data_IF_158161879047
#
_entry.id   IF_158161879047
#
_cell.length_a   1.000
_cell.length_b   1.000
_cell.length_c   1.000
_cell.angle_alpha   90.00
_cell.angle_beta   90.00
_cell.angle_gamma   90.00
#
_symmetry.space_group_name_H-M   'P 1'
#
loop_
_entity.id
_entity.type
_entity.pdbx_description
1 polymer ?
#
# COMPACT_ATOMS: atom_id res chain seq x y z
N UNK A 1 -0.44 -24.81 5.58
CA UNK A 1 -0.99 -23.66 4.43
C UNK A 1 -0.07 -22.38 5.78
N UNK A 2 0.65 -21.56 5.00
CA UNK A 2 1.16 -20.14 5.47
C UNK A 2 0.62 -19.18 4.31
N UNK A 3 -0.05 -17.77 4.46
CA UNK A 3 -0.44 -16.60 3.95
C UNK A 3 0.55 -15.78 4.40
N UNK A 4 0.90 -15.11 3.67
CA UNK A 4 1.73 -13.69 3.92
C UNK A 4 1.32 -12.76 2.94
N UNK A 5 0.55 -11.28 3.41
CA UNK A 5 0.50 -10.11 2.23
C UNK A 5 0.90 -9.25 2.80
N UNK A 6 1.90 -8.72 1.52
CA UNK A 6 2.40 -7.52 2.29
C UNK A 6 2.12 -5.93 1.62
N UNK A 7 1.83 -4.81 2.20
CA UNK A 7 1.18 -3.59 2.23
C UNK A 7 2.51 -2.93 2.41
N UNK A 8 3.26 -1.90 1.37
CA UNK A 8 3.86 -1.33 1.62
C UNK A 8 3.78 0.36 0.93
N UNK A 9 3.23 1.14 1.51
CA UNK A 9 3.50 2.57 0.92
C UNK A 9 4.33 3.11 0.19
N UNK A 10 5.70 2.76 0.18
CA UNK A 10 6.86 2.35 -0.92
C UNK A 10 6.94 2.03 -1.84
N UNK A 11 6.36 0.39 -1.28
CA UNK A 11 6.13 -0.45 -2.62
C UNK A 11 5.30 -0.42 -3.31
N UNK A 12 4.82 0.01 -4.55
CA UNK A 12 3.73 0.30 -5.49
C UNK A 12 2.46 -0.37 -5.30
N UNK A 13 2.76 -1.97 -5.29
CA UNK A 13 1.71 -2.86 -5.33
C UNK A 13 1.70 -3.82 -3.80
N UNK A 14 0.46 -4.50 -4.27
CA UNK A 14 0.47 -5.37 -2.85
C UNK A 14 1.03 -7.18 -3.35
N UNK A 15 1.86 -7.75 -2.44
CA UNK A 15 2.15 -8.63 -2.74
C UNK A 15 1.47 -9.56 -1.79
N UNK A 16 1.51 -11.13 -2.40
CA UNK A 16 1.34 -12.13 -1.35
C UNK A 16 2.17 -13.62 -1.35
N UNK A 17 2.46 -14.08 -0.43
CA UNK A 17 3.23 -15.03 -0.44
C UNK A 17 2.16 -16.56 0.22
N UNK A 18 1.98 -17.48 -0.48
CA UNK A 18 1.19 -18.89 -0.19
C UNK A 18 2.37 -19.41 0.34
N UNK A 19 2.67 -20.25 1.62
CA UNK A 19 3.35 -21.33 1.65
C UNK A 19 2.24 -22.74 1.49
N UNK A 20 2.38 -23.50 0.47
CA UNK A 20 1.43 -24.98 0.70
C UNK A 20 2.26 -25.98 0.34
N UNK A 21 1.52 -26.83 1.59
CA UNK A 21 1.93 -28.89 1.55
C UNK A 21 0.82 -29.03 0.64
N UNK A 22 0.64 -30.07 -0.16
CA UNK A 22 -0.17 -30.91 -0.85
C UNK A 22 0.37 -32.04 -1.24
N UNK A 23 -0.60 -33.08 -1.47
CA UNK A 23 -0.57 -34.67 -1.84
C UNK A 23 -1.02 -34.69 -3.34
N UNK A 24 -1.79 -34.05 -4.06
CA UNK A 24 -2.36 -33.95 -4.72
C UNK A 24 -1.72 -34.20 -6.85
N UNK A 25 -0.17 -33.30 -6.10
CA UNK A 25 0.45 -33.13 -7.76
C UNK A 25 0.23 -32.24 -8.08
N UNK A 26 -0.85 -30.98 -7.55
CA UNK A 26 -1.50 -30.10 -8.51
C UNK A 26 -0.53 -29.07 -9.24
N UNK A 27 0.86 -28.94 -9.26
CA UNK A 27 1.41 -28.11 -10.37
C UNK A 27 2.08 -29.11 -11.06
N UNK A 28 2.24 -30.60 -11.06
CA UNK A 28 2.13 -31.36 -11.93
C UNK A 28 1.22 -31.68 -13.03
N UNK A 29 -0.24 -31.71 -12.47
CA UNK A 29 -1.50 -31.81 -13.24
C UNK A 29 -2.01 -30.22 -13.83
N UNK A 30 -2.33 -29.63 -13.25
CA UNK A 30 -2.15 -28.00 -13.45
C UNK A 30 -0.15 -27.03 -13.42
N UNK A 31 0.37 -27.45 -14.89
CA UNK A 31 1.44 -26.09 -14.89
C UNK A 31 0.44 -25.05 -14.39
N UNK A 32 1.07 -24.42 -13.45
CA UNK A 32 0.66 -22.90 -13.12
C UNK A 32 2.34 -22.08 -14.01
N UNK A 33 1.33 -21.37 -14.67
CA UNK A 33 2.09 -20.72 -15.96
C UNK A 33 2.36 -19.49 -15.81
N UNK A 34 1.70 -18.71 -14.92
CA UNK A 34 1.84 -17.30 -14.63
C UNK A 34 0.79 -16.58 -15.08
N UNK A 35 -0.38 -16.62 -15.30
CA UNK A 35 -1.54 -15.99 -15.31
C UNK A 35 -2.57 -16.66 -14.69
N UNK A 36 -2.58 -17.69 -13.39
CA UNK A 36 -3.78 -17.53 -13.04
C UNK A 36 -3.80 -16.95 -12.25
N UNK A 37 -5.17 -17.19 -11.34
CA UNK A 37 -5.57 -16.17 -10.63
C UNK A 37 -5.60 -16.85 -9.01
N UNK A 38 -5.14 -16.17 -8.18
CA UNK A 38 -5.46 -16.56 -6.69
C UNK A 38 -6.15 -15.98 -5.83
N UNK A 39 -7.25 -16.25 -5.60
CA UNK A 39 -8.69 -15.43 -4.82
C UNK A 39 -8.18 -16.00 -2.79
N UNK A 40 -7.89 -14.99 -2.35
CA UNK A 40 -7.75 -15.07 -0.82
C UNK A 40 -8.69 -14.45 -0.35
N UNK A 41 -9.46 -15.45 0.44
CA UNK A 41 -10.82 -14.86 1.19
C UNK A 41 -10.12 -15.46 2.65
N UNK A 42 -10.31 -14.13 3.70
CA UNK A 42 -10.41 -14.44 5.02
C UNK A 42 -11.39 -13.85 6.03
N UNK A 43 -11.58 -14.11 7.79
CA UNK A 43 -12.94 -13.43 8.31
C UNK A 43 -12.10 -14.08 9.77
N UNK A 44 -12.24 -13.05 10.47
CA UNK A 44 -12.43 -13.62 11.88
C UNK A 44 -13.87 -14.23 12.12
N UNK A 45 -14.09 -15.33 13.01
CA UNK A 45 -15.01 -16.02 13.29
C UNK A 45 -15.72 -15.08 14.24
N UNK A 46 -17.02 -15.40 13.96
CA UNK A 46 -18.07 -14.63 14.48
C UNK A 46 -18.34 -13.39 14.12
N UNK A 47 -17.24 -12.85 13.25
CA UNK A 47 -17.96 -11.66 12.16
C UNK A 47 -17.96 -11.73 11.08
N UNK A 48 -19.33 -11.59 10.58
CA UNK A 48 -19.98 -11.40 9.06
C UNK A 48 -18.49 -11.36 7.57
N UNK A 49 -18.06 -9.91 8.20
CA UNK A 49 -17.38 -9.24 6.93
C UNK A 49 -16.19 -10.10 6.95
N UNK A 50 -15.54 -10.44 5.33
CA UNK A 50 -14.75 -11.13 4.72
C UNK A 50 -13.86 -10.41 3.75
N UNK A 51 -12.73 -10.29 4.31
CA UNK A 51 -11.59 -9.79 3.37
C UNK A 51 -11.33 -11.06 1.60
N UNK A 52 -11.35 -10.01 1.18
CA UNK A 52 -11.20 -10.84 -0.17
C UNK A 52 -10.01 -10.25 -1.32
N UNK A 53 -8.52 -10.59 -0.98
CA UNK A 53 -7.69 -10.25 -2.40
C UNK A 53 -7.59 -11.19 -3.43
N UNK A 54 -7.46 -10.62 -4.47
CA UNK A 54 -7.15 -11.27 -5.59
C UNK A 54 -5.90 -10.44 -6.22
N UNK A 55 -5.12 -12.26 -6.67
CA UNK A 55 -3.60 -11.56 -7.24
C UNK A 55 -3.90 -12.67 -8.54
N UNK A 56 -2.64 -12.29 -9.12
CA UNK A 56 -1.65 -13.15 -10.02
C UNK A 56 -0.96 -13.72 -9.98
N UNK A 57 -0.30 -14.84 -9.90
CA UNK A 57 0.63 -15.81 -9.45
C UNK A 57 1.46 -15.70 -10.75
N UNK A 58 2.54 -15.32 -10.11
CA UNK A 58 3.37 -15.03 -11.29
C UNK A 58 5.26 -15.69 -11.04
N UNK A 59 4.81 -16.68 -9.58
CA UNK A 59 6.39 -17.17 -9.53
C UNK A 59 5.75 -18.50 -8.62
N UNK A 60 5.98 -19.43 -8.73
CA UNK A 60 6.21 -20.43 -7.97
C UNK A 60 8.06 -20.85 -7.78
N UNK A 61 8.13 -21.48 -6.27
CA UNK A 61 9.42 -21.62 -5.62
C UNK A 61 9.11 -22.62 -4.72
N UNK A 62 10.71 -22.99 -4.06
CA UNK A 62 11.17 -23.93 -3.02
C UNK A 62 10.27 -25.10 -3.05
N UNK A 63 9.57 -25.32 -4.47
CA UNK A 63 9.28 -26.75 -4.62
C UNK A 63 10.37 -28.40 -4.13
N UNK A 64 9.91 -28.42 -3.26
CA UNK A 64 10.54 -29.87 -2.13
C UNK A 64 9.45 -31.03 -1.75
N UNK A 65 9.90 -31.88 -2.23
CA UNK A 65 9.05 -33.10 -1.52
C UNK A 65 9.38 -33.26 -0.24
N UNK A 66 8.15 -33.50 0.71
CA UNK A 66 8.00 -33.15 2.16
C UNK A 66 7.54 -35.04 2.29
N UNK A 67 7.96 -35.69 1.89
CA UNK A 67 7.74 -36.94 2.29
C UNK A 67 7.40 -37.54 0.71
N UNK A 68 7.11 -39.15 0.75
CA UNK A 68 6.62 -39.91 -0.44
C UNK A 68 5.42 -39.14 -1.02
N UNK A 69 4.44 -38.78 -0.32
CA UNK A 69 3.17 -38.52 -1.28
C UNK A 69 3.50 -36.67 -1.63
N UNK A 70 4.02 -36.35 -0.24
CA UNK A 70 3.55 -34.74 0.10
C UNK A 70 4.64 -33.87 -0.83
N UNK A 71 4.22 -32.79 -1.38
CA UNK A 71 4.91 -31.81 -2.20
C UNK A 71 4.88 -30.21 -1.41
N UNK A 72 5.92 -29.65 -1.33
CA UNK A 72 5.68 -28.44 -0.62
C UNK A 72 6.61 -26.94 -1.38
N UNK A 73 5.53 -25.81 -1.32
CA UNK A 73 6.24 -25.38 -2.39
C UNK A 73 5.59 -24.01 -2.34
N UNK A 74 6.10 -23.00 -2.44
CA UNK A 74 5.63 -21.46 -2.43
C UNK A 74 5.02 -20.72 -3.74
N UNK A 75 4.22 -19.88 -3.88
CA UNK A 75 3.58 -19.50 -4.83
C UNK A 75 3.72 -17.76 -4.29
N UNK A 76 4.30 -17.22 -5.11
CA UNK A 76 4.27 -15.39 -4.85
C UNK A 76 3.19 -14.99 -6.13
N UNK A 77 2.42 -14.17 -5.92
CA UNK A 77 1.27 -13.64 -6.43
C UNK A 77 1.87 -11.96 -5.69
N UNK A 78 0.85 -10.99 -7.72
CA UNK A 78 0.77 -9.71 -7.46
C UNK A 78 -0.31 -9.42 -7.96
N UNK A 79 -0.94 -8.02 -7.16
CA UNK A 79 -2.39 -6.86 -8.31
C UNK A 79 -2.19 -7.19 -9.27
N UNK A 80 -2.96 -7.33 -10.38
CA UNK A 80 -3.32 -7.17 -11.83
C UNK A 80 -2.38 -6.27 -12.16
N UNK A 81 -2.61 -5.19 -11.41
CA UNK A 81 -2.03 -3.79 -11.93
C UNK A 81 -0.18 -3.85 -12.19
N UNK A 82 0.21 -4.57 -10.91
CA UNK A 82 1.75 -4.95 -11.20
C UNK A 82 2.16 -5.96 -12.58
N UNK A 83 1.10 -6.94 -13.12
CA UNK A 83 1.57 -7.37 -14.16
C UNK A 83 1.09 -6.60 -15.31
N UNK A 84 0.20 -5.16 -15.43
CA UNK A 84 -0.04 -4.84 -16.60
C UNK A 84 1.27 -3.74 -16.61
N UNK A 85 1.65 -3.23 -15.15
CA UNK A 85 3.15 -2.11 -15.34
C UNK A 85 4.38 -3.17 -16.33
N UNK A 86 4.02 -4.29 -15.80
CA UNK A 86 5.52 -5.12 -16.19
C UNK A 86 5.25 -5.39 -17.71
N UNK A 87 3.98 -5.38 -18.67
CA UNK A 87 3.92 -5.67 -20.00
C UNK A 87 3.65 -4.40 -21.09
N UNK A 88 3.04 -3.08 -19.93
CA UNK A 88 3.04 -1.98 -20.61
C UNK A 88 4.22 -1.05 -20.96
N UNK A 89 4.60 0.16 -21.57
CA UNK A 89 5.21 1.29 -21.53
C UNK A 89 4.36 2.31 -22.10
N UNK A 90 4.53 3.59 -21.03
CA UNK A 90 4.14 4.54 -21.27
C UNK A 90 4.95 5.53 -22.51
N UNK A 91 4.52 5.80 -24.25
CA UNK A 91 5.08 6.37 -25.14
C UNK A 91 4.12 8.11 -24.86
N UNK A 92 4.14 8.65 -24.48
CA UNK A 92 3.46 9.75 -24.48
C UNK A 92 3.66 11.23 -23.76
N UNK A 93 3.48 12.43 -24.02
CA UNK A 93 3.86 13.40 -23.35
C UNK A 93 2.52 14.05 -23.16
N UNK A 94 2.70 14.86 -21.74
CA UNK A 94 2.25 15.95 -21.37
C UNK A 94 2.42 17.01 -21.01
N UNK A 95 1.42 17.42 -21.42
CA UNK A 95 1.38 19.12 -21.61
C UNK A 95 0.72 19.65 -20.60
N UNK A 96 1.05 20.85 -19.44
CA UNK A 96 0.60 21.79 -18.80
C UNK A 96 -0.59 21.16 -18.01
N UNK A 97 -0.32 20.07 -17.54
CA UNK A 97 -1.46 18.92 -16.64
C UNK A 97 -0.81 19.09 -15.18
N UNK A 98 -1.79 18.94 -14.30
CA UNK A 98 -1.31 18.87 -13.06
C UNK A 98 -1.07 17.21 -12.55
N UNK A 99 0.30 16.82 -11.62
CA UNK A 99 0.20 15.61 -11.14
C UNK A 99 -0.23 14.14 -11.03
N UNK A 100 -1.55 14.72 -10.58
CA UNK A 100 -2.62 14.33 -9.91
C UNK A 100 -3.63 13.48 -11.30
N UNK A 101 -3.52 14.68 -12.50
CA UNK A 101 -4.14 14.32 -14.17
C UNK A 101 -3.26 13.59 -14.69
N UNK A 102 -1.73 14.03 -14.26
CA UNK A 102 -1.04 12.82 -15.31
C UNK A 102 -1.17 11.36 -14.96
N UNK A 103 -1.05 11.27 -13.39
CA UNK A 103 -1.41 10.00 -13.12
C UNK A 103 -2.58 9.07 -12.91
N UNK A 104 -3.74 10.10 -12.76
CA UNK A 104 -5.21 9.70 -13.66
C UNK A 104 -4.61 9.14 -14.86
N UNK A 105 -4.44 9.60 -15.76
CA UNK A 105 -4.47 9.43 -17.26
C UNK A 105 -3.27 8.11 -17.06
N UNK A 106 -2.38 8.40 -16.64
CA UNK A 106 -1.82 6.64 -16.88
C UNK A 106 -2.77 5.75 -16.21
N UNK A 107 -3.20 5.95 -14.48
CA UNK A 107 -3.50 4.97 -14.23
C UNK A 107 -4.83 3.71 -15.07
N UNK A 108 -5.67 5.16 -15.42
CA UNK A 108 -6.59 4.79 -16.20
C UNK A 108 -6.66 3.72 -18.00
N UNK A 109 -5.26 4.46 -18.47
CA UNK A 109 -5.02 3.53 -19.59
C UNK A 109 -3.96 2.68 -19.92
N UNK A 110 -3.15 2.37 -18.87
CA UNK A 110 -2.47 1.83 -18.78
C UNK A 110 -2.32 0.41 -17.88
N UNK A 111 -2.86 0.90 -16.48
CA UNK A 111 -2.80 0.15 -15.23
C UNK A 111 -3.98 -0.24 -14.90
N UNK A 112 -5.22 0.14 -14.99
CA UNK A 112 -6.49 -0.06 -14.52
C UNK A 112 -6.96 -1.90 -15.57
N UNK A 113 -6.98 -2.70 -14.49
CA UNK A 113 -7.54 -4.27 -15.40
C UNK A 113 -8.44 -4.27 -16.24
N UNK A 114 -8.17 -4.63 -17.88
CA UNK A 114 -9.94 -4.62 -18.71
C UNK A 114 -11.22 -5.47 -17.86
N UNK A 115 -12.26 -5.50 -18.40
CA UNK A 115 -13.37 -5.88 -18.17
C UNK A 115 -13.28 -7.69 -17.82
N UNK A 116 -12.39 -8.07 -18.60
CA UNK A 116 -12.49 -9.20 -19.36
C UNK A 116 -11.02 -9.68 -17.81
N UNK A 117 -10.43 -9.17 -17.31
CA UNK A 117 -9.90 -9.45 -15.87
C UNK A 117 -10.53 -9.16 -14.46
N UNK A 118 -11.67 -8.35 -14.66
CA UNK A 118 -12.48 -8.74 -13.76
C UNK A 118 -13.42 -9.46 -12.74
N UNK A 119 -13.41 -10.56 -13.46
CA UNK A 119 -14.23 -11.89 -12.82
C UNK A 119 -14.42 -12.27 -11.47
N UNK A 120 -13.23 -11.95 -10.92
CA UNK A 120 -12.92 -11.82 -9.63
C UNK A 120 -12.61 -10.56 -8.79
N UNK A 121 -12.38 -9.72 -9.72
CA UNK A 121 -11.51 -8.58 -9.06
C UNK A 121 -12.69 -7.43 -8.40
N UNK A 122 -12.43 -6.91 -7.45
CA UNK A 122 -13.17 -6.15 -6.93
C UNK A 122 -12.88 -4.53 -7.53
N UNK A 123 -13.05 -3.88 -8.62
CA UNK A 123 -12.58 -2.39 -8.97
C UNK A 123 -12.36 -1.77 -8.34
N UNK A 124 -10.98 -2.02 -8.16
CA UNK A 124 -10.21 -0.64 -7.35
C UNK A 124 -10.07 0.53 -7.60
N UNK A 125 -10.37 1.52 -6.90
CA UNK A 125 -10.62 3.41 -7.36
C UNK A 125 -9.33 3.89 -7.27
N UNK A 126 -8.97 4.91 -8.04
CA UNK A 126 -7.90 5.49 -7.47
C UNK A 126 -8.76 6.54 -6.68
N UNK A 127 -7.64 6.98 -5.50
CA UNK A 127 -8.05 8.18 -5.30
C UNK A 127 -6.41 9.26 -5.17
N UNK A 128 -7.06 10.18 -5.37
CA UNK A 128 -6.16 11.12 -5.72
C UNK A 128 -6.46 12.52 -4.77
N UNK A 129 -5.28 12.90 -4.75
CA UNK A 129 -4.97 14.29 -3.93
C UNK A 129 -4.61 15.61 -4.96
N UNK A 130 -4.95 16.34 -5.32
CA UNK A 130 -4.86 17.43 -6.33
C UNK A 130 -3.40 18.24 -6.14
N UNK A 131 -3.00 18.03 -7.01
CA UNK A 131 -1.58 19.13 -7.37
C UNK A 131 -2.07 20.08 -7.70
N UNK A 132 -0.62 21.00 -7.22
CA UNK A 132 -0.99 22.56 -7.65
C UNK A 132 -0.38 23.20 -9.00
N UNK A 133 0.88 22.59 -9.39
CA UNK A 133 1.63 22.83 -10.45
C UNK A 133 1.65 22.25 -11.49
N UNK A 134 1.70 22.95 -12.94
CA UNK A 134 1.46 22.51 -13.98
C UNK A 134 2.80 21.78 -14.51
N UNK A 135 2.93 20.41 -15.13
CA UNK A 135 3.76 19.64 -15.38
C UNK A 135 4.34 19.59 -17.04
N UNK A 136 5.48 20.01 -17.62
CA UNK A 136 5.95 19.32 -19.03
C UNK A 136 6.59 18.25 -18.93
N UNK A 137 5.82 16.89 -19.40
CA UNK A 137 6.76 15.40 -19.27
C UNK A 137 6.32 14.85 -19.83
N UNK A 138 7.35 14.33 -20.59
CA UNK A 138 7.45 13.12 -21.93
C UNK A 138 8.10 12.05 -21.45
N UNK A 139 7.94 10.85 -21.58
CA UNK A 139 7.94 9.61 -21.53
C UNK A 139 7.71 9.37 -22.68
N UNK A 140 9.65 8.65 -23.11
CA UNK A 140 10.07 8.06 -24.70
C UNK A 140 9.62 6.22 -24.12
N UNK A 141 8.93 5.55 -23.35
CA UNK A 141 9.11 3.94 -23.43
C UNK A 141 8.52 3.50 -21.33
N UNK A 142 8.80 4.44 -20.99
CA UNK A 142 8.87 4.49 -19.08
C UNK A 142 7.64 3.05 -19.10
N UNK A 143 7.89 2.47 -17.61
CA UNK A 143 7.22 1.77 -17.56
C UNK A 143 6.00 2.70 -16.77
N UNK A 144 4.28 2.45 -16.64
CA UNK A 144 3.64 3.29 -16.05
C UNK A 144 4.22 3.64 -14.85
N UNK A 145 3.94 2.60 -13.54
CA UNK A 145 4.50 2.82 -12.39
C UNK A 145 5.86 3.85 -12.19
N UNK A 146 6.91 3.84 -13.01
CA UNK A 146 7.83 4.70 -13.24
C UNK A 146 7.64 5.92 -13.55
N UNK A 147 6.87 5.92 -14.55
CA UNK A 147 6.00 7.29 -15.00
C UNK A 147 5.20 8.20 -13.83
N UNK A 148 4.26 7.52 -13.23
CA UNK A 148 3.69 8.27 -12.30
C UNK A 148 4.90 8.58 -11.00
N UNK A 149 5.93 7.52 -10.63
CA UNK A 149 6.76 8.14 -9.71
C UNK A 149 7.64 9.26 -10.01
N UNK A 150 7.60 9.41 -11.22
CA UNK A 150 8.47 10.82 -11.86
C UNK A 150 7.21 11.88 -11.61
N UNK A 151 6.04 11.56 -12.16
CA UNK A 151 4.97 12.68 -12.04
C UNK A 151 4.66 13.06 -10.49
N UNK A 152 4.95 12.62 -9.35
CA UNK A 152 4.89 12.17 -8.10
C UNK A 152 5.94 13.18 -7.35
N UNK A 153 7.45 13.02 -8.15
CA UNK A 153 8.78 13.98 -7.67
C UNK A 153 8.56 14.82 -8.04
N UNK A 154 8.28 16.05 -9.40
CA UNK A 154 7.41 17.20 -9.64
C UNK A 154 6.22 17.63 -8.94
N UNK A 155 5.58 16.73 -8.42
CA UNK A 155 4.44 17.17 -8.41
C UNK A 155 4.45 17.75 -6.70
N UNK A 156 3.52 19.35 -6.52
CA UNK A 156 3.43 20.07 -5.46
C UNK A 156 1.97 19.83 -4.75
N UNK A 157 1.57 19.22 -3.83
CA UNK A 157 0.19 19.35 -3.45
C UNK A 157 -0.20 20.78 -3.26
N UNK A 158 -2.24 20.87 -3.86
CA UNK A 158 -2.96 22.25 -3.45
C UNK A 158 -2.85 22.40 -2.22
N UNK A 159 -3.15 21.28 -1.51
CA UNK A 159 -4.23 21.59 -0.38
C UNK A 159 -3.75 20.12 0.20
N UNK A 160 -3.30 20.09 1.88
CA UNK A 160 -3.35 19.18 2.63
C UNK A 160 -1.76 19.13 3.06
N UNK A 161 -1.38 19.06 4.38
CA UNK A 161 -0.52 18.53 5.46
C UNK A 161 0.18 18.69 5.17
N UNK A 162 0.70 19.99 5.76
CA UNK A 162 2.31 20.27 6.63
C UNK A 162 2.89 19.51 7.56
N UNK A 163 3.79 18.43 7.62
CA UNK A 163 4.30 18.28 8.53
C UNK A 163 4.38 19.35 9.74
N UNK A 164 4.35 20.28 9.31
CA UNK A 164 4.29 20.93 10.51
C UNK A 164 3.41 21.03 11.55
N UNK A 165 2.25 21.05 10.99
CA UNK A 165 1.09 21.10 12.04
C UNK A 165 1.12 19.85 12.65
N UNK A 166 1.49 19.45 13.81
CA UNK A 166 1.22 18.49 14.68
C UNK A 166 -0.16 18.83 15.81
N UNK A 167 -0.98 17.82 15.58
CA UNK A 167 -2.24 17.97 16.16
C UNK A 167 -1.65 17.13 17.61
N UNK A 168 -1.04 17.97 19.00
CA UNK A 168 -1.26 17.77 19.86
C UNK A 168 -1.99 17.31 20.95
N UNK A 169 -3.40 16.30 21.19
CA UNK A 169 -4.40 16.64 21.94
C UNK A 169 -4.98 17.50 20.46
N UNK A 170 -6.19 18.06 21.37
CA UNK A 170 -7.29 19.05 20.79
C UNK A 170 -6.53 20.73 20.00
N UNK A 171 -5.52 20.32 20.28
CA UNK A 171 -5.10 22.22 19.93
C UNK A 171 -3.74 21.67 18.81
N UNK A 172 -3.64 22.56 17.54
CA UNK A 172 -2.60 22.55 16.98
C UNK A 172 -1.55 23.60 17.24
N UNK A 173 -0.69 22.85 17.01
CA UNK A 173 0.51 23.58 17.63
C UNK A 173 1.30 24.10 16.25
N UNK A 174 1.34 25.09 16.10
CA UNK A 174 2.56 25.92 15.22
C UNK A 174 4.04 25.32 15.37
N UNK A 175 4.56 25.65 14.52
CA UNK A 175 6.28 25.49 14.68
C UNK A 175 6.68 26.80 15.34
N UNK A 176 7.11 26.89 16.22
CA UNK A 176 7.86 27.73 17.08
C UNK A 176 6.87 27.84 18.60
N UNK A 177 5.94 27.22 18.77
CA UNK A 177 5.32 27.01 20.30
C UNK A 177 4.59 28.51 20.39
N UNK A 178 4.26 29.46 19.64
CA UNK A 178 3.19 30.07 19.89
C UNK A 178 1.85 29.75 20.24
N UNK A 179 1.38 29.86 20.90
CA UNK A 179 -0.45 29.03 21.13
C UNK A 179 -1.66 30.44 20.21
N UNK A 180 -1.25 29.87 18.60
CA UNK A 180 -2.34 31.11 18.35
C UNK A 180 -3.70 30.15 18.24
N UNK A 181 -4.69 31.30 18.80
CA UNK A 181 -6.53 30.93 18.76
C UNK A 181 -6.63 31.03 17.37
N UNK A 182 -6.16 30.84 16.64
CA UNK A 182 -6.86 31.47 15.08
C UNK A 182 -6.61 29.72 14.18
N UNK A 183 -7.42 29.23 13.41
CA UNK A 183 -7.80 28.21 12.85
C UNK A 183 -6.14 28.52 11.62
N UNK A 184 -5.42 27.63 11.69
CA UNK A 184 -4.50 27.75 10.94
C UNK A 184 -5.17 27.24 9.69
N UNK A 185 -5.25 28.07 8.57
CA UNK A 185 -5.99 27.25 7.19
C UNK A 185 -4.82 26.63 6.75
N UNK A 186 -5.07 25.56 6.19
CA UNK A 186 -3.78 24.68 6.04
C UNK A 186 -3.70 24.90 4.63
N UNK A 187 -2.41 25.90 4.22
CA UNK A 187 -2.15 26.67 3.33
C UNK A 187 -0.44 26.00 2.58
N UNK A 188 0.40 25.24 3.65
CA UNK A 188 0.99 24.19 3.27
C UNK A 188 0.99 23.53 2.06
N UNK A 189 2.08 23.77 1.12
CA UNK A 189 2.08 22.48 0.40
C UNK A 189 3.13 21.85 0.83
N UNK A 190 2.59 20.19 0.42
CA UNK A 190 3.79 19.50 0.68
C UNK A 190 4.18 19.12 -0.67
N UNK A 191 5.37 18.18 -1.10
CA UNK A 191 6.19 17.78 -2.18
C UNK A 191 5.74 16.09 -1.86
N UNK A 192 6.69 15.58 -1.97
CA UNK A 192 6.35 13.74 -1.74
C UNK A 192 5.12 13.27 -1.99
N UNK A 193 4.90 12.95 -3.35
CA UNK A 193 3.40 12.44 -3.33
C UNK A 193 4.29 10.48 -3.56
N UNK A 194 3.27 9.95 -3.22
CA UNK A 194 3.70 9.02 -3.20
C UNK A 194 2.60 7.82 -3.88
N UNK A 195 3.18 6.93 -4.86
CA UNK A 195 1.88 5.83 -5.29
C UNK A 195 1.73 5.00 -5.07
N UNK A 196 0.72 4.33 -4.22
CA UNK A 196 0.58 2.87 -3.70
C UNK A 196 -0.66 2.26 -3.42
N UNK A 197 -1.15 0.95 -3.72
CA UNK A 197 -2.32 0.25 -3.96
C UNK A 197 -2.29 -0.12 -2.06
N UNK A 198 -3.44 0.04 -1.65
CA UNK A 198 -4.45 -0.59 -0.54
C UNK A 198 -5.45 -1.56 -0.86
N UNK A 199 -5.64 -2.26 0.17
CA UNK A 199 -7.18 -2.70 0.28
C UNK A 199 -8.10 -1.94 -0.65
N UNK A 200 -8.77 -1.13 -0.20
CA UNK A 200 -9.36 -0.37 -1.04
C UNK A 200 -9.33 0.53 -2.16
N UNK A 201 -8.14 0.33 -2.92
CA UNK A 201 -7.99 0.79 -4.26
C UNK A 201 -6.42 1.56 -4.04
N UNK A 202 -6.13 2.37 -5.34
CA UNK A 202 -5.02 2.83 -5.36
C UNK A 202 -5.24 4.36 -4.84
N UNK A 203 -3.59 4.84 -4.68
CA UNK A 203 -3.47 5.75 -3.71
C UNK A 203 -2.60 6.85 -4.21
N UNK A 204 -3.01 8.22 -4.67
CA UNK A 204 -1.79 8.98 -4.80
C UNK A 204 -1.65 10.28 -4.09
N UNK A 205 -1.13 10.21 -2.70
CA UNK A 205 -1.08 11.08 -1.69
C UNK A 205 0.20 11.71 -1.51
N UNK A 206 0.32 12.75 -0.65
CA UNK A 206 1.56 13.08 -0.02
C UNK A 206 1.96 12.56 1.15
N UNK A 207 2.89 12.03 1.86
CA UNK A 207 3.15 11.86 3.22
C UNK A 207 2.48 12.28 4.11
N UNK A 208 2.84 13.92 3.95
CA UNK A 208 2.31 14.32 4.59
C UNK A 208 1.37 14.44 5.18
N UNK A 209 0.18 14.06 3.84
CA UNK A 209 -1.34 14.33 4.34
C UNK A 209 -1.94 13.07 4.73
N UNK A 210 -1.03 11.54 5.27
CA UNK A 210 -1.07 10.83 5.87
C UNK A 210 -0.51 11.01 7.32
N UNK A 211 -0.23 11.66 7.79
CA UNK A 211 0.66 12.19 9.26
C UNK A 211 -0.33 12.97 9.72
N UNK A 212 -1.29 13.45 8.92
CA UNK A 212 -2.16 14.70 10.05
C UNK A 212 -3.73 14.14 9.50
N UNK A 213 -3.72 12.90 9.42
CA UNK A 213 -4.82 11.95 9.44
C UNK A 213 -4.84 11.38 10.81
N UNK A 214 -6.14 11.82 11.36
CA UNK A 214 -6.54 11.05 12.52
C UNK A 214 -6.21 9.39 12.83
N UNK A 215 -5.67 8.95 13.80
CA UNK A 215 -5.20 7.45 14.04
C UNK A 215 -6.87 6.86 13.78
N UNK A 216 -6.01 5.87 13.16
CA UNK A 216 -7.85 4.78 12.81
C UNK A 216 -7.38 4.28 14.26
N UNK A 217 -6.25 3.61 14.50
CA UNK A 217 -6.67 2.84 15.97
C UNK A 217 -5.75 2.84 16.77
N UNK A 218 -5.37 2.93 18.43
CA UNK A 218 -4.27 2.75 18.70
C UNK A 218 -3.82 1.55 19.58
N UNK A 219 -2.86 1.54 18.98
CA UNK A 219 -1.90 -0.10 19.33
C UNK A 219 -1.12 0.07 20.78
N UNK A 220 -0.96 -0.71 21.66
CA UNK A 220 -0.41 -0.51 22.85
C UNK A 220 0.52 -1.77 23.04
N UNK A 221 1.88 -1.44 23.15
CA UNK A 221 3.37 -2.53 23.13
C UNK A 221 3.09 -2.97 24.83
N UNK A 222 2.76 -4.53 24.88
CA UNK A 222 2.69 -5.41 25.71
C UNK A 222 3.70 -5.83 26.46
N UNK A 223 4.64 -5.41 27.23
CA UNK A 223 5.37 -5.87 28.10
C UNK A 223 5.07 -7.39 28.32
N UNK A 224 5.61 -8.10 28.16
CA UNK A 224 5.31 -9.82 28.17
C UNK A 224 5.25 -10.48 29.80
N UNK A 225 5.70 -9.34 30.45
CA UNK A 225 5.69 -9.61 32.12
C UNK A 225 4.82 -9.02 32.81
N UNK A 226 4.12 -8.44 32.48
CA UNK A 226 2.93 -7.70 33.26
C UNK A 226 1.74 -8.84 33.82
N UNK A 227 1.20 -9.12 34.73
CA UNK A 227 0.46 -9.72 35.02
C UNK A 227 -0.93 -9.23 35.20
N UNK A 228 -0.76 -7.91 34.86
CA UNK A 228 -1.94 -7.01 34.76
C UNK A 228 -2.15 -6.39 33.98
N UNK A 229 -3.71 -6.45 33.65
CA UNK A 229 -4.38 -6.20 32.19
C UNK A 229 -3.82 -4.66 31.86
N UNK A 230 -3.43 -4.41 30.84
CA UNK A 230 -3.03 -2.93 30.22
C UNK A 230 -4.19 -2.21 30.03
N UNK A 231 -4.25 -0.75 30.56
CA UNK A 231 -5.37 0.21 30.97
C UNK A 231 -5.21 0.98 29.48
N UNK A 232 -6.01 1.93 29.02
CA UNK A 232 -6.43 2.56 28.21
C UNK A 232 -7.62 3.55 28.96
N UNK A 233 -6.43 4.72 30.11
CA UNK A 233 -7.81 5.27 31.36
C UNK A 233 -8.07 4.55 31.75
N UNK A 234 -9.60 4.14 32.45
CA UNK A 234 -10.67 3.36 32.43
C UNK A 234 -11.11 2.46 32.29
N UNK A 235 -10.60 2.05 30.96
CA UNK A 235 -11.11 0.89 30.17
C UNK A 235 -9.57 -0.14 29.54
N UNK A 236 -10.09 -1.48 29.47
CA UNK A 236 -9.30 -2.77 29.61
C UNK A 236 -8.81 -2.35 27.92
N UNK A 237 -7.64 -2.51 27.67
CA UNK A 237 -7.32 -3.09 26.62
C UNK A 237 -7.60 -3.81 25.38
N UNK A 238 -8.43 -3.86 24.27
CA UNK A 238 -8.52 -5.06 23.52
C UNK A 238 -7.59 -5.85 23.47
N UNK A 239 -7.18 -7.18 23.24
CA UNK A 239 -6.06 -8.41 23.25
C UNK A 239 -5.83 -7.69 21.35
N UNK A 240 -6.62 -7.22 20.62
CA UNK A 240 -6.07 -7.17 18.98
C UNK A 240 -5.36 -5.67 18.97
N UNK A 241 -5.22 -4.65 20.52
CA UNK A 241 -4.47 -3.48 20.24
C UNK A 241 -3.39 -3.58 20.41
N UNK A 242 -3.02 -5.51 21.54
CA UNK A 242 -1.75 -5.68 21.93
C UNK A 242 -0.87 -5.90 20.75
N UNK A 243 0.44 -5.25 20.85
CA UNK A 243 1.41 -5.56 20.13
C UNK A 243 2.49 -6.18 20.87
N UNK A 244 2.90 -7.64 20.83
CA UNK A 244 3.94 -8.34 21.66
C UNK A 244 4.90 -7.93 21.22
N UNK A 245 5.62 -8.12 19.99
CA UNK A 245 6.28 -7.57 19.79
C UNK A 245 6.59 -6.30 18.45
N UNK A 246 7.69 -5.37 18.64
CA UNK A 246 8.23 -4.30 17.44
C UNK A 246 9.71 -4.80 17.23
N UNK A 247 9.40 -5.21 15.79
CA UNK A 247 11.22 -5.13 15.32
C UNK A 247 11.08 -4.00 13.81
N UNK A 248 12.50 -3.25 14.42
CA UNK A 248 12.12 -2.47 13.39
C UNK A 248 13.17 -3.25 12.05
N UNK A 249 12.58 -3.25 10.94
CA UNK A 249 13.28 -4.30 9.60
C UNK A 249 14.48 -3.73 9.04
N UNK A 250 14.02 -2.45 8.81
CA UNK A 250 14.66 -1.33 7.81
C UNK A 250 15.43 -0.26 8.79
N UNK A 251 16.49 0.53 9.45
CA UNK A 251 16.83 1.78 9.82
C UNK A 251 17.51 2.40 8.82
N UNK A 252 16.60 3.64 8.39
CA UNK A 252 17.49 4.09 7.24
C UNK A 252 18.25 5.27 7.61
N UNK A 253 19.84 5.37 7.76
CA UNK A 253 20.56 6.08 8.52
C UNK A 253 20.73 7.78 7.73
N UNK A 254 19.90 8.64 8.15
CA UNK A 254 20.04 9.66 7.40
C UNK A 254 21.16 10.77 7.29
N UNK A 255 22.02 10.18 7.98
CA UNK A 255 23.59 10.97 8.58
C UNK A 255 24.48 10.50 7.56
N UNK A 256 24.54 9.88 6.34
CA UNK A 256 25.52 9.64 5.17
C UNK A 256 25.22 10.49 3.78
N UNK A 257 24.55 11.66 4.04
CA UNK A 257 24.37 12.85 3.00
C UNK A 257 24.50 14.11 3.28
N UNK A 258 25.65 14.57 4.15
CA UNK A 258 26.08 16.00 4.48
C UNK A 258 27.74 15.59 3.22
#
# INVERSE_FOLDING_TARGET
LGIDIYHDIMDNGIYCEVSMMEAVGLVEFFPIVGDETLVIRFGTPGFKDFRTYVFRIFKVSDRKKAGERNEAYLLTGVSQEIINNERLSVKKSYKDLTADAITKSIYEEFLKPTEEEHYFIKKKEIKLQESSNFLNLNFPGEKPITAINMAAREGISKTGGSYNTYKFGNKKIPPGGQDSNEPLEDTSQASNFVFYESYDGWNFRTLDSLLVEEPFEKFFLSEASTEKPLMDGSQKVHPRQLIEDLRVVKQVDTQENI
#
